data_IF_860374863999
#
_entry.id   IF_860374863999
#
_cell.length_a   1.000
_cell.length_b   1.000
_cell.length_c   1.000
_cell.angle_alpha   90.00
_cell.angle_beta   90.00
_cell.angle_gamma   90.00
#
_symmetry.space_group_name_H-M   'P 1'
#
loop_
_entity.id
_entity.type
_entity.pdbx_description
1 polymer ?
#
# COMPACT_ATOMS: atom_id res chain seq x y z
N UNK A 1 24.11 -26.06 22.30
CA UNK A 1 24.22 -25.18 21.63
C UNK A 1 25.58 -25.62 20.63
N UNK A 2 25.43 -26.75 20.15
CA UNK A 2 25.89 -27.20 18.98
C UNK A 2 24.98 -28.13 17.83
N UNK A 3 24.02 -27.65 17.50
CA UNK A 3 22.70 -28.20 16.61
C UNK A 3 22.77 -26.61 15.21
N UNK A 4 23.21 -25.59 15.55
CA UNK A 4 22.57 -24.63 14.27
C UNK A 4 23.99 -24.85 12.81
N UNK A 5 24.86 -25.57 13.04
CA UNK A 5 25.95 -25.66 12.45
C UNK A 5 26.05 -26.65 11.19
N UNK A 6 24.84 -27.57 11.58
CA UNK A 6 24.66 -28.47 10.37
C UNK A 6 23.51 -28.35 9.18
N UNK A 7 22.52 -27.23 9.38
CA UNK A 7 21.38 -27.01 8.20
C UNK A 7 22.03 -25.94 7.71
N UNK A 8 23.16 -25.91 7.72
CA UNK A 8 23.68 -24.70 6.68
C UNK A 8 24.30 -24.94 5.40
N UNK A 9 24.13 -26.01 5.22
CA UNK A 9 25.07 -26.87 4.05
C UNK A 9 23.69 -27.45 3.56
N UNK A 10 22.20 -27.45 3.84
CA UNK A 10 21.49 -28.88 2.79
C UNK A 10 20.59 -27.67 1.80
N UNK A 11 20.17 -28.24 0.66
CA UNK A 11 20.17 -27.15 -0.01
C UNK A 11 18.65 -26.98 -0.57
N UNK A 12 17.70 -25.94 -0.74
CA UNK A 12 16.62 -25.37 -0.31
C UNK A 12 15.17 -26.50 -0.84
N UNK A 13 15.06 -27.18 0.14
CA UNK A 13 13.23 -27.84 -0.24
C UNK A 13 12.81 -26.86 -1.77
N UNK A 14 11.89 -27.71 -2.37
CA UNK A 14 11.02 -27.20 -3.16
C UNK A 14 9.86 -26.33 -2.58
N UNK A 15 9.93 -26.15 -1.42
CA UNK A 15 8.42 -25.43 -0.70
C UNK A 15 9.23 -23.95 -0.34
N UNK A 16 10.75 -24.25 0.30
CA UNK A 16 11.21 -23.07 0.45
C UNK A 16 10.99 -22.29 -0.65
N UNK A 17 12.03 -22.52 -1.48
CA UNK A 17 12.18 -21.90 -2.93
C UNK A 17 10.54 -21.22 -3.07
N UNK A 18 9.94 -22.05 -3.56
CA UNK A 18 8.09 -21.65 -3.48
C UNK A 18 7.95 -20.35 -2.63
N UNK A 19 8.44 -20.76 -0.96
CA UNK A 19 8.24 -19.39 -0.17
C UNK A 19 8.59 -18.22 -0.66
N UNK A 20 10.46 -18.33 -0.92
CA UNK A 20 11.32 -17.32 -0.88
C UNK A 20 11.03 -16.73 -2.48
N UNK A 21 10.30 -17.21 -3.41
CA UNK A 21 9.51 -16.73 -4.95
C UNK A 21 8.28 -15.70 -4.44
N UNK A 22 7.32 -16.22 -3.42
CA UNK A 22 6.39 -15.86 -2.86
C UNK A 22 6.38 -14.10 -2.64
N UNK A 23 8.03 -13.97 -1.53
CA UNK A 23 8.30 -13.15 -0.73
C UNK A 23 8.84 -12.27 -1.73
N UNK A 24 9.74 -12.51 -2.58
CA UNK A 24 10.24 -11.48 -3.94
C UNK A 24 9.32 -10.85 -4.36
N UNK A 25 7.95 -11.71 -4.43
CA UNK A 25 6.84 -11.31 -5.22
C UNK A 25 5.85 -10.28 -4.61
N UNK A 26 6.15 -10.33 -3.40
CA UNK A 26 5.10 -9.29 -2.75
C UNK A 26 6.08 -8.19 -2.50
N UNK A 27 7.78 -7.91 -2.54
CA UNK A 27 8.36 -7.08 -2.47
C UNK A 27 8.47 -6.05 -3.56
N UNK A 28 7.98 -7.00 -4.90
CA UNK A 28 7.59 -6.25 -6.18
C UNK A 28 6.87 -5.90 -6.21
N UNK A 29 5.76 -6.23 -5.68
CA UNK A 29 4.49 -5.58 -5.34
C UNK A 29 4.37 -4.55 -4.31
N UNK A 30 4.94 -4.60 -3.66
CA UNK A 30 5.68 -3.28 -2.24
C UNK A 30 6.10 -2.10 -3.21
N UNK A 31 6.97 -2.14 -3.67
CA UNK A 31 7.35 -0.78 -4.46
C UNK A 31 6.20 0.31 -5.09
N UNK A 32 5.18 -1.35 -6.08
CA UNK A 32 4.29 -0.78 -6.70
C UNK A 32 2.85 0.31 -5.63
N UNK A 33 3.20 -0.45 -5.02
CA UNK A 33 2.47 -0.04 -3.41
C UNK A 33 3.00 1.31 -2.72
N UNK A 34 4.28 1.48 -2.45
CA UNK A 34 4.73 2.71 -1.97
C UNK A 34 4.63 3.51 -2.64
N UNK A 35 5.32 3.36 -4.36
CA UNK A 35 5.29 3.96 -5.28
C UNK A 35 3.59 5.14 -5.52
N UNK A 36 3.33 4.61 -5.48
CA UNK A 36 1.82 5.45 -5.86
C UNK A 36 0.99 5.91 -3.85
N UNK A 37 1.10 5.16 -3.07
CA UNK A 37 1.00 5.80 -2.07
C UNK A 37 1.81 6.91 -1.69
N UNK A 38 3.04 7.17 -2.00
CA UNK A 38 3.58 8.60 -1.60
C UNK A 38 3.71 9.55 -2.63
N UNK A 39 2.63 9.18 -3.01
CA UNK A 39 1.93 10.75 -4.05
C UNK A 39 1.29 11.28 -3.20
N UNK A 40 0.80 10.58 -2.00
CA UNK A 40 0.02 11.94 -0.75
C UNK A 40 1.00 12.72 -0.43
N UNK A 41 2.05 12.63 -0.35
CA UNK A 41 3.33 13.73 -0.18
C UNK A 41 3.91 14.25 -1.27
N UNK A 42 3.62 13.78 -2.74
CA UNK A 42 3.78 14.73 -3.31
C UNK A 42 2.95 15.43 -4.35
N UNK A 43 1.95 14.49 -5.25
CA UNK A 43 0.51 14.84 -6.01
C UNK A 43 0.15 15.54 -5.14
N UNK A 44 -0.29 15.14 -4.31
CA UNK A 44 -1.99 15.99 -3.63
C UNK A 44 -1.53 17.22 -2.37
N UNK A 45 -0.21 17.25 -2.12
CA UNK A 45 0.73 18.42 -1.47
C UNK A 45 0.31 19.05 -2.63
N UNK A 46 1.05 19.25 -3.66
CA UNK A 46 0.77 20.18 -4.77
C UNK A 46 -0.78 20.78 -5.26
N UNK A 47 -1.54 19.09 -5.54
CA UNK A 47 -3.08 19.22 -5.50
C UNK A 47 -3.74 20.05 -4.48
N UNK A 48 -3.45 20.28 -3.25
CA UNK A 48 -3.78 20.72 -2.09
C UNK A 48 -3.63 22.63 -2.53
N UNK A 49 -1.99 22.73 -2.36
CA UNK A 49 -1.84 24.09 -2.69
C UNK A 49 -2.97 25.29 -3.77
N UNK A 50 -2.77 24.67 -4.85
CA UNK A 50 -3.32 24.69 -6.33
C UNK A 50 -4.80 24.93 -6.30
N UNK A 51 -5.38 24.04 -5.41
CA UNK A 51 -6.63 23.55 -6.22
C UNK A 51 -7.64 23.41 -4.85
N UNK A 52 -7.36 23.39 -3.61
CA UNK A 52 -8.13 23.47 -2.30
C UNK A 52 -8.38 24.42 -1.36
N UNK A 53 -9.42 24.85 -0.98
CA UNK A 53 -9.43 25.82 -0.09
C UNK A 53 -9.00 25.37 1.44
N UNK A 54 -7.67 25.70 1.94
CA UNK A 54 -7.27 25.12 2.83
C UNK A 54 -7.17 25.98 4.38
N UNK A 55 -8.34 26.35 4.62
CA UNK A 55 -8.96 27.28 5.55
C UNK A 55 -10.54 26.91 5.88
N UNK A 56 -10.29 26.43 7.35
CA UNK A 56 -11.59 26.42 7.89
C UNK A 56 -11.84 27.63 8.86
N UNK A 57 -12.60 28.41 8.32
CA UNK A 57 -12.96 30.28 8.91
C UNK A 57 -11.89 31.03 8.72
N UNK A 58 -11.28 31.96 9.62
CA UNK A 58 -9.81 31.95 9.67
C UNK A 58 -9.27 31.00 9.92
N UNK A 59 -9.13 30.48 10.30
CA UNK A 59 -7.63 29.16 10.17
C UNK A 59 -7.29 28.20 9.04
N UNK A 60 -6.21 28.75 8.77
CA UNK A 60 -5.61 28.15 7.80
C UNK A 60 -4.77 26.68 8.07
N UNK A 61 -4.75 25.67 7.33
CA UNK A 61 -4.24 24.46 7.67
C UNK A 61 -3.21 24.00 6.78
N UNK A 62 -2.05 23.83 7.04
CA UNK A 62 -1.18 23.26 6.09
C UNK A 62 -1.23 22.41 5.90
N UNK A 63 -0.30 22.17 4.53
CA UNK A 63 -0.86 20.77 3.86
C UNK A 63 -0.21 19.32 4.44
N UNK A 64 0.57 19.27 4.70
CA UNK A 64 1.55 18.56 6.13
C UNK A 64 0.81 18.01 7.18
N UNK A 65 -0.39 18.56 7.71
CA UNK A 65 -1.49 18.63 8.80
C UNK A 65 -2.50 17.57 8.21
N UNK A 66 -2.54 17.46 6.96
CA UNK A 66 -3.56 16.30 6.61
C UNK A 66 -2.76 15.35 5.78
N UNK A 67 -1.14 15.40 5.36
CA UNK A 67 -0.87 14.28 4.71
C UNK A 67 0.00 13.31 6.14
N UNK A 68 0.47 14.16 6.72
CA UNK A 68 1.61 13.60 7.81
C UNK A 68 0.57 13.69 9.06
N UNK A 69 0.15 14.66 9.94
CA UNK A 69 -0.47 14.14 11.09
C UNK A 69 -1.63 13.88 10.88
N UNK A 70 -2.86 13.90 10.23
CA UNK A 70 -3.92 13.24 10.31
C UNK A 70 -3.71 11.75 9.83
N UNK A 71 -2.71 11.36 9.31
CA UNK A 71 -1.99 10.35 8.68
C UNK A 71 -1.49 9.45 10.07
N UNK A 72 -0.94 10.17 10.53
CA UNK A 72 -0.30 9.51 11.79
C UNK A 72 -1.22 9.04 12.61
N UNK A 73 -2.46 10.60 13.25
CA UNK A 73 -3.15 10.16 14.07
C UNK A 73 -4.00 9.09 13.66
N UNK A 74 -4.51 8.74 12.79
CA UNK A 74 -5.33 7.35 11.54
C UNK A 74 -4.39 5.97 11.97
N UNK A 75 -3.22 5.78 11.91
CA UNK A 75 -2.29 4.72 12.05
C UNK A 75 -2.70 4.29 13.47
N UNK A 76 -2.49 5.46 14.60
CA UNK A 76 -2.09 4.53 15.83
C UNK A 76 -4.17 3.85 15.59
N UNK A 77 -5.12 4.80 15.53
CA UNK A 77 -6.35 4.53 15.75
C UNK A 77 -6.73 3.19 14.78
N UNK A 78 -6.65 3.40 13.61
CA UNK A 78 -6.97 2.33 12.64
C UNK A 78 -6.15 0.84 12.66
N UNK A 79 -4.89 0.89 13.42
CA UNK A 79 -3.85 0.19 13.51
C UNK A 79 -4.58 -0.84 14.28
N UNK A 80 -5.37 0.04 15.95
CA UNK A 80 -6.05 -1.37 16.89
C UNK A 80 -7.26 -1.95 16.17
N UNK A 81 -8.20 -1.24 15.19
CA UNK A 81 -9.16 -1.48 14.77
C UNK A 81 -9.19 -2.79 13.52
N UNK A 82 -7.97 -2.48 12.86
CA UNK A 82 -7.64 -3.66 11.82
C UNK A 82 -7.08 -4.48 13.02
N UNK A 83 -6.51 -4.72 14.07
CA UNK A 83 -6.28 -5.89 14.22
C UNK A 83 -7.54 -6.40 15.22
N UNK A 84 -8.17 -5.87 15.60
CA UNK A 84 -9.75 -6.75 15.90
C UNK A 84 -10.51 -7.01 14.80
N UNK A 85 -10.08 -6.32 13.73
CA UNK A 85 -11.02 -6.49 12.38
C UNK A 85 -10.23 -8.31 11.54
N UNK A 86 -8.71 -8.07 12.01
CA UNK A 86 -8.11 -9.41 11.75
C UNK A 86 -8.60 -10.71 12.67
N UNK A 87 -8.53 -10.04 13.59
CA UNK A 87 -8.73 -11.24 14.68
C UNK A 87 -10.21 -11.66 14.47
N UNK A 88 -11.09 -11.23 14.66
CA UNK A 88 -12.40 -11.54 14.55
C UNK A 88 -12.61 -12.30 13.21
N UNK A 89 -11.80 -11.46 12.08
CA UNK A 89 -12.02 -12.63 10.79
C UNK A 89 -11.42 -13.85 11.07
N UNK A 90 -10.22 -14.11 11.93
CA UNK A 90 -9.54 -15.86 12.05
C UNK A 90 -10.33 -16.57 12.50
N UNK A 91 -10.94 -16.06 13.63
CA UNK A 91 -12.27 -16.66 14.39
C UNK A 91 -13.20 -17.36 13.62
N UNK A 92 -13.84 -17.02 12.30
CA UNK A 92 -14.33 -17.65 11.27
C UNK A 92 -13.82 -19.09 11.00
N UNK A 93 -14.87 -19.87 10.79
CA UNK A 93 -15.25 -20.77 10.60
C UNK A 93 -14.27 -21.36 9.31
N UNK A 94 -14.36 -20.21 8.10
CA UNK A 94 -13.76 -20.36 6.83
C UNK A 94 -12.02 -19.86 7.18
N UNK A 95 -12.06 -19.60 8.40
CA UNK A 95 -10.37 -19.03 9.01
C UNK A 95 -10.10 -18.14 8.41
N UNK A 96 -8.62 -16.91 8.83
CA UNK A 96 -7.87 -15.77 8.34
C UNK A 96 -8.18 -15.78 6.73
N UNK A 97 -8.21 -14.71 6.45
CA UNK A 97 -8.67 -14.21 5.29
C UNK A 97 -6.50 -14.58 4.67
N UNK A 98 -6.44 -14.97 2.94
CA UNK A 98 -5.01 -15.02 3.20
C UNK A 98 -4.45 -13.88 2.63
N UNK A 99 -2.99 -13.74 2.63
CA UNK A 99 -1.78 -12.80 2.69
C UNK A 99 -2.24 -11.62 1.61
N UNK A 100 -2.90 -12.80 0.35
CA UNK A 100 -2.81 -12.17 -0.95
C UNK A 100 -3.77 -11.36 -1.33
N UNK A 101 -4.53 -11.46 -0.30
CA UNK A 101 -6.62 -11.20 -0.35
C UNK A 101 -5.91 -9.59 0.27
N UNK A 102 -5.39 -9.52 1.22
CA UNK A 102 -5.10 -8.80 2.11
C UNK A 102 -4.42 -7.90 1.45
N UNK A 103 -3.20 -8.26 0.96
CA UNK A 103 -2.35 -7.06 0.19
C UNK A 103 -3.69 -6.63 -1.49
N UNK A 104 -3.93 -7.32 -1.76
CA UNK A 104 -5.25 -7.09 -3.11
C UNK A 104 -6.13 -5.90 -2.16
N UNK A 105 -6.50 -5.88 -1.20
CA UNK A 105 -7.47 -4.86 -0.65
C UNK A 105 -6.37 -3.76 0.00
N UNK A 106 -5.51 -4.10 0.46
CA UNK A 106 -4.27 -2.87 0.66
C UNK A 106 -4.06 -1.58 -1.35
N UNK A 107 -4.60 -2.54 -1.78
CA UNK A 107 -4.14 -1.71 -3.57
C UNK A 107 -5.13 -1.54 -3.76
N UNK A 108 -6.50 -1.72 -3.50
CA UNK A 108 -7.93 -1.33 -3.70
C UNK A 108 -8.08 -0.32 -2.75
N UNK A 109 -7.95 -0.24 -1.56
CA UNK A 109 -8.03 1.21 -0.76
C UNK A 109 -7.68 2.41 -1.10
N UNK A 110 -5.99 2.29 -1.80
CA UNK A 110 -4.95 3.00 -2.84
C UNK A 110 -5.82 3.28 -3.99
N UNK A 111 -6.62 2.44 -5.01
CA UNK A 111 -7.19 3.21 -5.53
C UNK A 111 -8.40 3.79 -5.51
N UNK A 112 -9.28 3.53 -4.54
CA UNK A 112 -10.66 4.39 -3.66
C UNK A 112 -10.02 5.23 -3.31
N UNK A 113 -9.07 5.81 -3.12
CA UNK A 113 -8.20 7.27 -2.35
C UNK A 113 -8.35 8.42 -3.92
N UNK A 114 -7.62 7.81 -4.56
CA UNK A 114 -7.84 8.47 -5.88
C UNK A 114 -8.49 8.52 -6.42
N UNK A 115 -9.63 7.52 -6.79
CA UNK A 115 -10.97 7.42 -6.55
C UNK A 115 -11.81 8.91 -6.33
N UNK A 116 -11.30 9.13 -5.13
CA UNK A 116 -11.94 10.18 -4.26
C UNK A 116 -11.84 11.56 -4.68
N UNK A 117 -10.56 11.66 -5.41
CA UNK A 117 -9.69 13.00 -5.97
C UNK A 117 -10.38 12.91 -7.54
N UNK A 118 -10.88 11.97 -8.30
CA UNK A 118 -11.29 12.36 -9.31
C UNK A 118 -12.89 12.76 -8.98
N UNK A 119 -13.64 12.01 -7.96
CA UNK A 119 -14.79 12.38 -7.55
C UNK A 119 -15.10 14.06 -7.34
N UNK A 120 -13.57 14.65 -6.34
CA UNK A 120 -13.42 16.34 -5.70
C UNK A 120 -12.73 16.63 -7.66
N UNK A 121 -12.54 16.55 -8.32
CA UNK A 121 -12.28 16.92 -9.39
C UNK A 121 -13.86 17.39 -10.38
N UNK A 122 -14.34 16.52 -10.28
CA UNK A 122 -15.89 16.10 -10.99
C UNK A 122 -16.89 17.07 -10.24
N UNK A 123 -16.69 16.92 -9.02
CA UNK A 123 -17.40 17.92 -8.27
C UNK A 123 -16.87 19.72 -8.38
N UNK A 124 -15.49 20.33 -8.25
CA UNK A 124 -14.91 21.29 -8.84
C UNK A 124 -15.71 21.94 -9.98
N UNK A 125 -15.54 20.79 -10.80
CA UNK A 125 -15.75 20.94 -12.37
C UNK A 125 -14.01 20.98 -12.87
N UNK A 126 -14.28 19.71 -14.24
CA UNK A 126 -12.73 19.45 -14.74
C UNK A 126 -12.43 20.43 -15.55
N UNK A 127 -10.91 21.03 -15.43
CA UNK A 127 -10.70 21.69 -16.01
C UNK A 127 -10.67 23.04 -16.13
N UNK A 128 -12.07 23.19 -14.73
CA UNK A 128 -12.20 24.90 -14.47
C UNK A 128 -11.06 25.94 -13.72
N UNK A 129 -10.78 26.26 -13.86
CA UNK A 129 -9.94 27.71 -13.59
C UNK A 129 -9.47 27.43 -12.07
N UNK A 130 -8.14 27.57 -11.30
CA UNK A 130 -7.30 27.25 -10.61
C UNK A 130 -8.51 28.16 -9.40
N UNK A 131 -8.39 29.36 -9.57
CA UNK A 131 -9.50 30.02 -8.34
C UNK A 131 -10.66 28.96 -8.22
N UNK A 132 -10.77 28.75 -8.27
CA UNK A 132 -12.12 27.56 -8.41
C UNK A 132 -11.68 26.49 -7.03
N UNK A 133 -11.97 26.66 -5.57
CA UNK A 133 -11.05 26.10 -4.81
C UNK A 133 -12.22 24.31 -4.31
N UNK A 134 -11.68 23.55 -4.32
CA UNK A 134 -12.52 22.53 -3.62
C UNK A 134 -12.35 22.34 -2.46
N UNK A 135 -13.44 22.38 -1.64
CA UNK A 135 -13.17 21.98 -0.39
C UNK A 135 -12.01 20.89 0.65
N UNK A 136 -11.92 21.34 1.43
CA UNK A 136 -10.44 20.68 2.29
C UNK A 136 -10.61 19.51 2.79
N UNK A 137 -12.43 19.32 3.27
CA UNK A 137 -12.93 17.53 3.07
C UNK A 137 -12.12 16.72 2.41
N UNK A 138 -11.89 17.03 1.23
CA UNK A 138 -11.36 15.60 0.10
C UNK A 138 -10.36 15.41 0.19
N UNK A 139 -9.33 16.23 0.87
CA UNK A 139 -7.82 15.61 1.38
C UNK A 139 -8.09 15.26 2.27
N UNK A 140 -8.46 15.51 3.63
CA UNK A 140 -9.12 14.15 5.03
C UNK A 140 -9.10 13.26 4.57
N UNK A 141 -10.33 13.19 3.57
CA UNK A 141 -10.52 12.05 2.98
C UNK A 141 -10.41 10.84 2.03
N UNK A 142 -8.97 11.54 1.12
CA UNK A 142 -8.11 10.87 0.44
C UNK A 142 -7.19 10.17 1.65
N UNK A 143 -6.92 10.87 2.57
CA UNK A 143 -5.72 10.47 3.92
C UNK A 143 -6.59 9.20 4.60
N UNK A 144 -7.50 9.31 5.28
CA UNK A 144 -8.32 8.71 5.41
C UNK A 144 -8.67 6.96 5.24
N UNK A 145 -9.07 7.38 3.51
CA UNK A 145 -8.93 6.10 2.66
C UNK A 145 -7.77 5.62 2.34
N UNK A 146 -6.65 6.26 2.20
CA UNK A 146 -5.10 5.64 1.67
C UNK A 146 -4.66 4.79 3.07
N UNK A 147 -4.79 5.55 4.09
CA UNK A 147 -4.17 5.06 5.52
C UNK A 147 -4.64 3.87 6.07
N UNK A 148 -6.31 3.49 5.45
CA UNK A 148 -6.87 1.97 5.51
C UNK A 148 -6.42 1.06 4.65
N UNK A 149 -5.93 1.38 3.69
CA UNK A 149 -4.78 0.87 2.96
C UNK A 149 -3.45 0.16 2.86
N UNK A 150 -3.40 1.58 3.31
CA UNK A 150 -1.81 0.91 4.23
C UNK A 150 -1.80 -0.02 5.80
N UNK A 151 -2.84 0.00 6.43
CA UNK A 151 -3.01 -0.65 7.48
C UNK A 151 -3.16 -2.72 7.03
N UNK A 152 -3.74 -2.52 5.70
CA UNK A 152 -4.29 -3.32 5.53
C UNK A 152 -2.87 -3.81 4.47
N UNK A 153 -2.00 -3.39 4.50
CA UNK A 153 -0.96 -4.05 3.74
C UNK A 153 0.57 -3.62 4.71
N UNK A 154 1.09 -3.16 4.88
CA UNK A 154 2.08 -2.38 5.85
C UNK A 154 2.74 -3.46 7.07
N UNK A 155 1.59 -3.96 7.81
CA UNK A 155 1.94 -5.14 9.02
C UNK A 155 1.99 -6.23 8.27
N UNK A 156 1.16 -6.50 7.71
CA UNK A 156 1.52 -7.88 6.76
C UNK A 156 2.58 -8.48 6.71
N UNK A 157 3.25 -7.52 5.84
CA UNK A 157 4.33 -7.60 4.83
C UNK A 157 5.28 -8.09 5.29
N UNK A 158 6.08 -7.36 6.65
CA UNK A 158 6.78 -7.67 6.99
C UNK A 158 6.37 -9.34 8.42
N UNK A 159 4.74 -9.50 8.31
CA UNK A 159 4.73 -10.40 9.24
C UNK A 159 4.54 -11.99 8.19
N UNK A 160 4.65 -11.41 7.07
CA UNK A 160 4.91 -12.40 6.07
C UNK A 160 5.88 -13.02 6.14
N UNK A 161 7.23 -12.30 5.83
CA UNK A 161 8.93 -12.89 5.49
C UNK A 161 8.75 -13.16 7.05
N UNK A 162 8.56 -13.08 8.17
CA UNK A 162 9.05 -13.60 9.50
C UNK A 162 8.21 -14.82 9.32
N UNK A 163 7.49 -15.01 8.83
CA UNK A 163 6.74 -16.78 9.05
C UNK A 163 6.89 -17.35 8.37
N UNK A 164 7.39 -17.18 6.38
CA UNK A 164 7.61 -17.61 5.69
C UNK A 164 8.77 -18.28 5.48
N UNK A 165 9.95 -16.54 4.94
CA UNK A 165 11.24 -16.82 5.22
C UNK A 165 11.92 -18.20 6.01
N UNK A 166 12.91 -19.33 4.30
CA UNK A 166 14.28 -20.01 5.45
C UNK A 166 14.92 -19.23 6.36
N UNK A 167 15.15 -20.13 7.31
CA UNK A 167 15.82 -19.40 9.08
C UNK A 167 16.87 -19.09 8.22
N UNK A 168 17.59 -19.97 7.21
CA UNK A 168 18.94 -19.47 6.81
C UNK A 168 18.71 -18.22 6.10
N UNK A 169 17.74 -17.79 5.84
CA UNK A 169 17.62 -16.33 4.41
C UNK A 169 16.65 -15.02 5.26
N UNK A 170 16.38 -15.38 6.40
CA UNK A 170 15.58 -14.56 6.85
C UNK A 170 15.74 -12.93 6.60
N UNK A 171 17.26 -12.78 7.36
CA UNK A 171 17.72 -11.52 7.01
C UNK A 171 18.17 -10.66 5.93
N UNK A 172 18.22 -11.67 5.33
CA UNK A 172 18.26 -11.22 3.43
C UNK A 172 17.08 -10.96 2.92
N UNK A 173 16.15 -11.62 2.98
CA UNK A 173 14.65 -11.52 2.45
C UNK A 173 14.21 -10.29 3.37
N UNK A 174 14.38 -10.12 4.75
CA UNK A 174 14.41 -8.88 5.07
C UNK A 174 14.67 -7.22 4.60
N UNK A 175 15.68 -7.88 4.34
CA UNK A 175 16.77 -6.62 2.94
C UNK A 175 15.96 -6.30 1.86
N UNK A 176 15.43 -7.08 1.17
CA UNK A 176 14.82 -7.47 0.06
C UNK A 176 13.73 -6.45 0.05
N UNK A 177 12.80 -6.55 1.26
CA UNK A 177 11.85 -5.42 1.70
C UNK A 177 11.88 -3.83 2.29
N UNK A 178 13.21 -4.14 2.40
CA UNK A 178 13.35 -2.63 3.06
C UNK A 178 14.10 -1.60 1.50
N UNK A 179 14.84 -2.75 1.20
CA UNK A 179 15.39 -2.00 -0.75
C UNK A 179 14.03 -2.22 -1.55
N UNK A 180 13.34 -2.86 -1.18
CA UNK A 180 11.98 -2.51 -2.23
C UNK A 180 11.03 -0.99 -1.76
N UNK A 181 11.24 -0.97 -0.71
CA UNK A 181 10.55 0.68 -0.11
C UNK A 181 11.60 1.60 -0.07
N UNK A 182 13.08 1.52 0.19
CA UNK A 182 13.47 2.41 -0.29
C UNK A 182 13.78 3.28 -1.69
N UNK A 183 13.67 1.99 -3.11
CA UNK A 183 13.67 2.09 -4.07
C UNK A 183 12.19 2.74 -4.40
N UNK A 184 11.13 2.79 -4.17
CA UNK A 184 10.16 3.35 -4.12
C UNK A 184 9.89 4.51 -3.68
N UNK A 185 10.39 4.89 -2.74
CA UNK A 185 10.78 6.34 -2.20
C UNK A 185 11.75 7.21 -2.98
N UNK A 186 12.49 6.53 -3.50
CA UNK A 186 14.08 6.85 -4.55
C UNK A 186 13.11 7.30 -5.90
N UNK A 187 12.23 6.37 -6.32
CA UNK A 187 11.29 6.27 -7.88
C UNK A 187 10.10 7.43 -7.60
N UNK A 188 9.60 7.89 -6.77
CA UNK A 188 8.12 8.63 -6.14
C UNK A 188 8.29 10.24 -6.96
N UNK A 189 9.60 10.76 -6.67
CA UNK A 189 9.79 12.20 -7.41
C UNK A 189 9.91 12.24 -8.87
N UNK A 190 10.33 11.07 -9.60
CA UNK A 190 10.60 10.94 -10.88
C UNK A 190 9.23 10.52 -11.48
N UNK A 191 8.21 9.67 -10.87
CA UNK A 191 6.77 9.55 -11.10
C UNK A 191 6.02 10.88 -10.77
N UNK A 192 6.54 11.67 -9.84
CA UNK A 192 5.62 12.83 -9.49
C UNK A 192 5.96 14.29 -10.76
N UNK A 193 7.42 13.94 -11.46
CA UNK A 193 7.63 14.77 -12.00
C UNK A 193 7.24 14.53 -13.85
N UNK A 194 6.86 13.41 -13.81
CA UNK A 194 6.42 12.74 -15.17
C UNK A 194 4.71 13.19 -15.09
N UNK A 195 4.10 12.87 -13.88
CA UNK A 195 2.76 13.02 -13.81
C UNK A 195 2.41 15.17 -13.78
N UNK A 196 3.24 15.84 -13.43
CA UNK A 196 3.21 17.08 -13.71
C UNK A 196 2.96 17.55 -14.99
N UNK A 197 3.17 16.88 -16.28
CA UNK A 197 3.52 17.30 -17.40
C UNK A 197 1.96 16.79 -18.14
N UNK A 198 1.02 16.64 -17.07
CA UNK A 198 -0.46 16.27 -17.61
C UNK A 198 -1.38 16.62 -16.74
N UNK A 199 -2.63 16.98 -16.88
CA UNK A 199 -3.56 17.67 -15.96
C UNK A 199 -3.76 16.75 -15.03
N UNK A 200 -4.57 17.05 -14.18
CA UNK A 200 -4.79 16.27 -12.69
C UNK A 200 -5.50 15.28 -13.02
N UNK A 201 -6.74 15.69 -13.52
CA UNK A 201 -7.72 14.82 -13.35
C UNK A 201 -7.23 13.70 -14.09
N UNK A 202 -6.98 13.52 -15.41
CA UNK A 202 -6.24 12.16 -16.08
C UNK A 202 -5.41 11.27 -14.91
N UNK A 203 -4.90 12.19 -14.35
CA UNK A 203 -3.55 11.71 -14.04
C UNK A 203 -4.29 11.00 -12.55
N UNK A 204 -5.29 11.49 -11.74
CA UNK A 204 -6.21 10.57 -10.56
C UNK A 204 -6.72 9.50 -11.41
N UNK A 205 -7.46 9.22 -12.61
CA UNK A 205 -8.29 8.56 -13.18
C UNK A 205 -6.93 7.55 -13.26
N UNK A 206 -5.93 7.50 -14.14
CA UNK A 206 -4.90 7.02 -14.28
C UNK A 206 -4.34 5.81 -13.37
N UNK A 207 -3.97 6.92 -11.96
CA UNK A 207 -3.71 5.70 -10.63
C UNK A 207 -4.60 4.95 -10.46
N UNK A 208 -5.97 5.68 -10.16
CA UNK A 208 -7.35 4.86 -9.85
C UNK A 208 -7.26 3.58 -10.71
N UNK A 209 -7.48 3.40 -11.79
CA UNK A 209 -7.23 2.24 -12.97
C UNK A 209 -5.98 1.41 -12.59
N UNK A 210 -5.02 1.82 -12.46
CA UNK A 210 -3.97 0.77 -12.10
C UNK A 210 -3.78 0.50 -10.86
N UNK A 211 -4.21 0.89 -9.90
CA UNK A 211 -4.42 0.03 -8.77
C UNK A 211 -5.25 -0.86 -8.68
N UNK A 212 -6.49 -0.25 -9.43
CA UNK A 212 -7.57 -1.25 -9.22
C UNK A 212 -7.40 -2.73 -10.48
N UNK A 213 -6.69 -2.39 -11.26
CA UNK A 213 -6.06 -3.35 -12.18
C UNK A 213 -5.03 -4.32 -11.53
N UNK A 214 -4.30 -3.92 -10.84
CA UNK A 214 -3.03 -4.74 -9.85
C UNK A 214 -4.11 -5.45 -9.07
N UNK A 215 -5.55 -4.72 -8.50
CA UNK A 215 -6.17 -5.38 -7.26
C UNK A 215 -6.74 -6.44 -7.93
N UNK A 216 -7.41 -6.45 -8.88
CA UNK A 216 -7.83 -7.49 -9.74
C UNK A 216 -7.01 -8.46 -9.97
N UNK A 217 -5.74 -8.32 -10.48
CA UNK A 217 -4.86 -9.34 -10.76
C UNK A 217 -4.64 -10.41 -9.43
N UNK A 218 -4.42 -9.25 -8.60
CA UNK A 218 -3.45 -9.72 -7.19
C UNK A 218 -5.03 -10.98 -6.94
N UNK A 219 -5.84 -10.22 -6.57
CA UNK A 219 -7.25 -11.13 -6.52
C UNK A 219 -7.51 -12.39 -7.24
N UNK A 220 -7.36 -12.61 -8.26
CA UNK A 220 -7.56 -13.88 -9.34
C UNK A 220 -6.51 -14.47 -9.06
N UNK A 221 -4.74 -14.01 -8.91
CA UNK A 221 -4.14 -14.99 -8.46
C UNK A 221 -3.68 -15.43 -7.15
N UNK A 222 -4.43 -15.01 -6.18
CA UNK A 222 -4.35 -15.33 -5.28
C UNK A 222 -4.48 -17.04 -4.51
N UNK A 223 -4.82 -17.87 -5.32
CA UNK A 223 -5.33 -19.33 -5.04
C UNK A 223 -3.60 -19.37 -5.19
N UNK A 224 -3.37 -18.96 -6.70
CA UNK A 224 -2.24 -19.79 -6.85
C UNK A 224 -0.76 -19.30 -6.40
N UNK A 225 -0.95 -17.90 -5.71
CA UNK A 225 0.29 -17.39 -5.14
C UNK A 225 0.13 -17.99 -3.45
N UNK A 226 -1.23 -18.24 -3.08
CA UNK A 226 -1.16 -18.77 -1.55
C UNK A 226 -0.82 -20.18 -1.67
N UNK A 227 -0.71 -20.83 -3.01
CA UNK A 227 -0.37 -22.16 -2.63
C UNK A 227 1.31 -22.66 -3.37
N UNK A 228 1.84 -21.49 -3.43
CA UNK A 228 3.78 -21.19 -3.22
C UNK A 228 3.76 -21.36 -1.80
N UNK A 229 2.95 -21.05 -0.74
CA UNK A 229 3.34 -21.03 0.79
C UNK A 229 2.85 -21.79 1.50
N UNK A 230 1.80 -22.46 1.20
CA UNK A 230 1.11 -23.44 1.78
C UNK A 230 0.99 -24.91 1.16
N UNK A 231 1.83 -24.84 0.14
CA UNK A 231 1.71 -26.33 0.10
C UNK A 231 2.72 -27.36 1.29
N UNK A 232 2.61 -28.51 0.94
CA UNK A 232 2.99 -30.01 1.66
C UNK A 232 4.14 -30.03 1.34
N UNK A 233 5.16 -29.96 2.02
CA UNK A 233 6.24 -30.66 2.22
C UNK A 233 6.61 -32.17 1.59
N UNK A 234 6.97 -32.31 -0.30
CA UNK A 234 6.94 -33.19 -0.51
C UNK A 234 7.92 -34.08 0.14
N UNK A 235 8.16 -34.77 1.58
CA UNK A 235 9.02 -35.78 1.90
C UNK A 235 9.96 -36.57 0.49
#
# INVERSE_FOLDING_TARGET
KKEDGKNDKQPLTKLERNRMIAIILVSALSVIFWLFYYQQDLALVIYMTDYVKMSIGSFDIPPSWVTTTWNGLLCVVLGGVMAAIWKKLAERPQGDMNMFKKVALGFLFVGLAFGVMVVCELVRGVGVDASVKASVFWPFLFVTVITIGEMCFSPLRNAFVSKYAPKKYLSLLMGVIAISTFGANKLSPFVQAFIEKFDVFPVFVGITVIMLVFTALIFLANKKLNSLVEGKEEA
#
